data_IF_544006497987
#
_entry.id   IF_544006497987
#
_cell.length_a   1.000
_cell.length_b   1.000
_cell.length_c   1.000
_cell.angle_alpha   90.00
_cell.angle_beta   90.00
_cell.angle_gamma   90.00
#
_symmetry.space_group_name_H-M   'P 1'
#
loop_
_entity.id
_entity.type
_entity.pdbx_description
1 polymer ?
#
# COMPACT_ATOMS: atom_id res chain seq x y z
N UNK A 1 2.79 10.75 -14.56
CA UNK A 1 3.99 10.31 -13.35
C UNK A 1 3.71 11.09 -12.41
N UNK A 2 3.35 12.28 -11.92
CA UNK A 2 3.34 13.09 -10.68
C UNK A 2 2.69 12.89 -9.34
N UNK A 3 1.73 12.19 -9.44
CA UNK A 3 0.29 11.99 -8.77
C UNK A 3 0.79 10.69 -7.92
N UNK A 4 1.83 9.62 -8.84
CA UNK A 4 2.46 8.66 -8.39
C UNK A 4 3.18 8.39 -7.33
N UNK A 5 4.36 9.44 -7.79
CA UNK A 5 5.75 9.46 -7.20
C UNK A 5 5.16 10.37 -5.79
N UNK A 6 4.52 11.31 -5.98
CA UNK A 6 4.56 11.90 -4.37
C UNK A 6 2.99 10.90 -3.76
N UNK A 7 2.36 10.39 -4.26
CA UNK A 7 1.41 9.24 -3.17
C UNK A 7 2.35 7.98 -2.79
N UNK A 8 3.54 7.63 -3.46
CA UNK A 8 4.23 6.79 -2.92
C UNK A 8 5.08 7.29 -1.73
N UNK A 9 5.83 9.04 -2.12
CA UNK A 9 6.71 9.36 -1.50
C UNK A 9 5.90 9.71 -0.06
N UNK A 10 4.60 10.15 0.27
CA UNK A 10 3.89 10.30 1.06
C UNK A 10 3.44 8.78 1.88
N UNK A 11 3.57 7.98 1.06
CA UNK A 11 2.97 6.64 1.89
C UNK A 11 4.32 5.83 2.74
N UNK A 12 5.73 6.07 2.18
CA UNK A 12 7.07 5.93 2.70
C UNK A 12 7.31 7.03 3.80
N UNK A 13 7.01 8.44 3.68
CA UNK A 13 6.65 9.04 5.23
C UNK A 13 5.86 8.48 6.11
N UNK A 14 4.78 8.23 5.46
CA UNK A 14 3.97 7.72 6.87
C UNK A 14 4.49 6.54 7.52
N UNK A 15 5.15 5.49 7.11
CA UNK A 15 5.44 4.56 7.29
C UNK A 15 6.67 4.63 8.27
N UNK A 16 7.79 5.71 7.77
CA UNK A 16 8.65 6.26 8.69
C UNK A 16 8.15 6.86 9.91
N UNK A 17 7.84 7.68 9.63
CA UNK A 17 6.63 8.78 10.98
C UNK A 17 5.86 7.76 11.60
N UNK A 18 5.12 6.19 11.50
CA UNK A 18 4.30 5.67 12.54
C UNK A 18 4.99 4.20 12.16
N UNK A 19 6.43 4.37 12.72
CA UNK A 19 7.27 3.38 12.41
C UNK A 19 6.36 1.64 11.49
N UNK A 20 5.61 1.67 10.58
CA UNK A 20 5.02 0.72 10.39
C UNK A 20 6.34 0.14 10.22
N UNK A 21 5.91 -1.41 10.74
CA UNK A 21 6.88 -2.63 9.79
C UNK A 21 6.15 -3.48 9.26
N UNK A 22 6.73 -3.68 8.26
CA UNK A 22 6.32 -4.52 7.12
C UNK A 22 6.75 -5.88 6.93
N UNK A 23 7.50 -6.37 8.08
CA UNK A 23 8.33 -7.31 8.38
C UNK A 23 7.18 -8.91 8.68
N UNK A 24 6.20 -8.55 8.25
CA UNK A 24 5.34 -9.23 8.74
C UNK A 24 5.01 -10.68 7.42
N UNK A 25 4.40 -11.73 7.53
CA UNK A 25 4.21 -13.11 6.81
C UNK A 25 3.81 -12.38 5.14
N UNK A 26 3.15 -11.69 5.33
CA UNK A 26 2.16 -10.86 4.31
C UNK A 26 2.70 -10.34 3.21
N UNK A 27 3.85 -9.44 3.57
CA UNK A 27 4.59 -8.01 2.70
C UNK A 27 6.48 -8.90 2.58
N UNK A 28 6.63 -9.83 3.42
CA UNK A 28 7.77 -10.27 3.03
C UNK A 28 9.20 -9.89 4.34
N UNK A 29 10.35 -10.18 4.08
CA UNK A 29 10.64 -10.31 2.95
C UNK A 29 10.73 -11.74 2.42
N UNK A 30 10.46 -12.55 1.57
CA UNK A 30 10.28 -13.92 0.89
C UNK A 30 11.81 -14.01 0.03
N UNK A 31 12.19 -15.30 0.56
CA UNK A 31 13.47 -15.85 0.05
C UNK A 31 13.51 -16.86 -0.52
N UNK A 32 12.58 -16.77 -1.67
CA UNK A 32 12.12 -18.13 -2.34
C UNK A 32 11.19 -18.25 -3.44
N UNK A 33 10.82 -18.55 -4.31
CA UNK A 33 10.08 -18.64 -5.27
C UNK A 33 8.58 -19.04 -5.08
N UNK A 34 7.72 -17.81 -4.73
CA UNK A 34 6.28 -17.73 -4.71
C UNK A 34 5.29 -18.50 -5.45
N UNK A 35 5.96 -18.60 -6.68
CA UNK A 35 4.74 -19.49 -7.54
C UNK A 35 4.80 -20.88 -7.65
N UNK A 36 6.26 -21.34 -6.88
CA UNK A 36 6.28 -22.43 -6.79
C UNK A 36 6.12 -22.65 -5.37
N UNK A 37 5.47 -22.12 -4.23
CA UNK A 37 4.91 -22.57 -3.12
C UNK A 37 3.09 -23.01 -3.00
N UNK A 38 3.28 -24.16 -2.15
CA UNK A 38 1.58 -24.56 -2.25
C UNK A 38 0.63 -23.51 -1.95
N UNK A 39 -0.69 -23.37 -2.35
CA UNK A 39 -2.00 -22.69 -1.91
C UNK A 39 -1.96 -21.92 -1.03
N UNK A 40 -1.72 -22.71 -0.26
CA UNK A 40 -1.87 -22.17 1.69
C UNK A 40 -0.80 -21.12 1.77
N UNK A 41 0.63 -21.54 1.32
CA UNK A 41 0.77 -20.24 1.55
C UNK A 41 0.76 -19.30 0.54
N UNK A 42 0.55 -19.00 -0.63
CA UNK A 42 0.36 -18.03 -1.29
C UNK A 42 -1.26 -16.99 -0.86
N UNK A 43 -1.56 -17.50 0.11
CA UNK A 43 -2.91 -16.87 0.50
C UNK A 43 -2.50 -16.44 1.78
N UNK A 44 -1.38 -16.72 2.17
CA UNK A 44 -0.92 -15.64 3.22
C UNK A 44 -0.42 -14.35 3.17
N UNK A 45 0.17 -14.24 1.73
CA UNK A 45 0.79 -13.18 1.26
C UNK A 45 -0.44 -12.14 0.74
N UNK A 46 -0.24 -10.99 1.21
CA UNK A 46 -1.22 -9.39 0.52
C UNK A 46 -1.10 -9.49 -0.59
N UNK A 47 -2.38 -9.55 -1.32
CA UNK A 47 -2.38 -9.27 -2.38
C UNK A 47 -2.71 -8.01 -2.91
N UNK A 48 -2.32 -7.40 -3.93
CA UNK A 48 -2.68 -5.85 -4.81
C UNK A 48 -4.12 -5.93 -5.01
N UNK A 49 -4.85 -4.53 -5.14
CA UNK A 49 -6.16 -4.78 -5.50
C UNK A 49 -6.26 -5.39 -6.93
N UNK A 50 -7.37 -6.32 -7.50
CA UNK A 50 -7.70 -6.53 -8.74
C UNK A 50 -8.03 -5.89 -9.69
N UNK A 51 -8.53 -4.19 -9.29
CA UNK A 51 -9.34 -3.74 -10.01
C UNK A 51 -9.21 -2.30 -10.05
N UNK A 52 -9.54 -1.37 -11.23
CA UNK A 52 -9.49 -0.26 -10.36
C UNK A 52 -10.50 0.02 -9.28
N UNK A 53 -11.34 -0.20 -9.37
CA UNK A 53 -12.66 -0.29 -8.10
C UNK A 53 -12.39 -0.39 -6.87
N UNK A 54 -11.62 -1.86 -6.60
CA UNK A 54 -11.12 -2.52 -5.49
C UNK A 54 -10.07 -0.91 -4.95
N UNK A 55 -8.87 -0.64 -5.69
CA UNK A 55 -7.55 0.47 -5.87
C UNK A 55 -8.50 1.54 -5.04
N UNK A 56 -9.84 2.17 -5.63
CA UNK A 56 -10.19 3.45 -5.22
C UNK A 56 -11.09 3.37 -3.87
N UNK A 57 -11.88 1.87 -3.64
CA UNK A 57 -12.12 1.39 -2.37
C UNK A 57 -11.07 1.98 -1.31
N UNK A 58 -9.88 0.85 -1.63
CA UNK A 58 -8.55 1.28 -0.50
C UNK A 58 -8.27 2.91 -0.50
N UNK A 59 -7.95 3.26 -1.65
CA UNK A 59 -7.88 4.69 -1.66
C UNK A 59 -8.83 5.49 -0.37
N UNK A 60 -10.13 5.31 -0.89
CA UNK A 60 -11.35 5.76 0.13
C UNK A 60 -11.26 5.07 1.39
N UNK A 61 -10.28 4.23 1.78
CA UNK A 61 -9.98 3.96 3.20
C UNK A 61 -8.88 3.61 3.88
N UNK A 62 -8.02 4.40 2.92
CA UNK A 62 -6.91 4.98 3.42
C UNK A 62 -6.06 5.48 2.55
N UNK A 63 -6.49 7.12 2.76
CA UNK A 63 -6.09 8.16 2.29
C UNK A 63 -5.04 9.19 3.12
N UNK A 64 -5.29 9.14 4.27
CA UNK A 64 -5.53 10.23 5.63
C UNK A 64 -3.25 10.53 5.68
N UNK A 65 -2.71 9.49 4.88
CA UNK A 65 -1.19 9.87 4.45
C UNK A 65 -1.06 10.59 3.59
N UNK A 66 -2.12 10.73 2.71
CA UNK A 66 -1.88 11.72 1.40
C UNK A 66 -2.05 12.85 1.71
N UNK A 67 -3.12 13.25 2.78
CA UNK A 67 -3.32 14.83 3.03
C UNK A 67 -2.99 15.37 3.98
N UNK A 68 -1.71 14.51 4.36
CA UNK A 68 -0.49 14.85 5.27
C UNK A 68 0.40 16.59 4.68
N UNK A 69 0.08 17.65 5.22
CA UNK A 69 1.14 18.91 4.91
C UNK A 69 0.74 18.90 3.17
N UNK A 70 -0.58 19.16 3.20
CA UNK A 70 -1.63 19.58 1.71
C UNK A 70 -1.08 19.55 0.61
N UNK A 71 -0.43 17.48 0.98
CA UNK A 71 0.10 17.57 -0.41
C UNK A 71 -1.09 17.55 -1.36
N UNK A 72 -1.98 16.72 -0.54
CA UNK A 72 -3.02 16.18 -1.58
C UNK A 72 -4.69 16.82 -0.80
N UNK A 73 -5.07 17.53 -1.56
CA UNK A 73 -5.94 18.46 -0.64
C UNK A 73 -7.10 17.30 -0.36
N UNK A 74 -7.96 16.98 0.48
CA UNK A 74 -9.12 16.43 0.90
C UNK A 74 -9.94 16.23 -0.10
N UNK A 75 -10.40 17.79 -0.73
CA UNK A 75 -11.23 18.10 -2.04
C UNK A 75 -10.80 17.41 -3.19
N UNK A 76 -9.65 16.84 -3.36
CA UNK A 76 -9.31 15.86 -4.57
C UNK A 76 -9.45 14.18 -4.39
N UNK A 77 -9.35 14.29 -3.49
CA UNK A 77 -9.70 12.57 -2.56
C UNK A 77 -11.09 12.00 -2.45
N UNK A 78 -11.67 13.03 -2.14
CA UNK A 78 -12.95 12.85 -1.31
C UNK A 78 -14.02 12.47 -2.85
#
# INVERSE_FOLDING_TARGET
>A
MYLTLAAMLMAGLDGIQNKRNSGGHSFGPYDLNIEAQPEEFRKEIASLPRSLYEALDALGRDHEFLVKGDVFPAAFIS
#
